data_IF_029400426608
#
_entry.id   IF_029400426608
#
_cell.length_a   1.000
_cell.length_b   1.000
_cell.length_c   1.000
_cell.angle_alpha   90.00
_cell.angle_beta   90.00
_cell.angle_gamma   90.00
#
_symmetry.space_group_name_H-M   'P 1'
#
loop_
_entity.id
_entity.type
_entity.pdbx_description
1 polymer ?
#
# COMPACT_ATOMS: atom_id res chain seq x y z
N UNK A 1 -3.34 -33.15 -20.17
CA UNK A 1 -3.67 -31.41 -20.45
C UNK A 1 -4.77 -31.39 -18.81
N UNK A 2 -4.22 -30.18 -18.39
CA UNK A 2 -4.98 -29.52 -17.33
C UNK A 2 -6.66 -29.37 -17.69
N UNK A 3 -7.55 -29.77 -17.24
CA UNK A 3 -8.74 -29.16 -17.00
C UNK A 3 -8.57 -27.58 -17.38
N UNK A 4 -9.86 -27.27 -17.97
CA UNK A 4 -9.89 -25.44 -17.97
C UNK A 4 -10.31 -25.30 -16.39
N UNK A 5 -11.03 -25.83 -15.59
CA UNK A 5 -10.67 -25.78 -14.04
C UNK A 5 -9.69 -25.92 -13.18
N UNK A 6 -8.96 -27.22 -13.79
CA UNK A 6 -7.66 -27.58 -12.78
C UNK A 6 -6.82 -26.11 -13.09
N UNK A 7 -6.67 -25.79 -14.25
CA UNK A 7 -5.76 -24.34 -14.06
C UNK A 7 -6.11 -23.42 -13.42
N UNK A 8 -7.66 -23.02 -13.39
CA UNK A 8 -7.94 -22.41 -12.50
C UNK A 8 -7.89 -22.35 -11.17
N UNK A 9 -7.75 -23.90 -10.43
CA UNK A 9 -7.30 -24.05 -9.25
C UNK A 9 -6.01 -23.97 -8.80
N UNK A 10 -5.12 -23.77 -10.32
CA UNK A 10 -3.74 -24.10 -10.04
C UNK A 10 -3.42 -22.79 -9.93
N UNK A 11 -3.72 -21.66 -10.70
CA UNK A 11 -3.51 -20.35 -10.61
C UNK A 11 -3.95 -19.86 -9.28
N UNK A 12 -5.34 -20.31 -8.67
CA UNK A 12 -5.84 -19.49 -7.28
C UNK A 12 -4.89 -20.16 -6.12
N UNK A 13 -4.19 -21.97 -6.06
CA UNK A 13 -3.18 -21.75 -5.29
C UNK A 13 -2.18 -21.21 -5.19
N UNK A 14 -1.51 -20.72 -6.63
CA UNK A 14 -0.08 -19.70 -6.45
C UNK A 14 -0.33 -18.38 -5.53
N UNK A 15 -1.94 -17.77 -6.70
CA UNK A 15 -2.28 -16.74 -5.71
C UNK A 15 -2.34 -16.78 -4.35
N UNK A 16 -3.21 -17.58 -4.15
CA UNK A 16 -3.12 -18.09 -1.99
C UNK A 16 -2.17 -17.94 -1.56
N UNK A 17 -1.20 -18.68 -2.09
CA UNK A 17 0.61 -19.09 -1.34
C UNK A 17 1.17 -17.69 -1.18
N UNK A 18 1.19 -17.26 -2.46
CA UNK A 18 1.15 -15.55 -2.95
C UNK A 18 0.91 -14.52 -1.58
N UNK A 19 -0.47 -14.44 -1.31
CA UNK A 19 -0.89 -13.88 -0.33
C UNK A 19 -0.97 -14.11 1.12
N UNK A 20 -0.59 -15.11 1.60
CA UNK A 20 0.22 -16.02 2.39
C UNK A 20 1.30 -15.37 2.70
N UNK A 21 2.09 -15.56 1.70
CA UNK A 21 3.83 -14.51 1.69
C UNK A 21 3.19 -13.23 2.38
N UNK A 22 2.39 -12.00 1.38
CA UNK A 22 2.59 -10.87 2.03
C UNK A 22 1.88 -10.35 3.32
N UNK A 23 1.03 -11.61 3.65
CA UNK A 23 0.75 -11.84 5.25
C UNK A 23 1.65 -11.97 6.10
N UNK A 24 2.60 -12.67 6.18
CA UNK A 24 3.72 -12.83 6.40
C UNK A 24 4.97 -11.73 6.32
N UNK A 25 4.86 -11.16 5.60
CA UNK A 25 5.64 -9.71 5.49
C UNK A 25 4.77 -9.10 6.07
N UNK A 26 4.00 -8.51 6.46
CA UNK A 26 3.13 -7.55 6.89
C UNK A 26 3.19 -7.51 8.29
N UNK A 27 2.71 -8.97 8.36
CA UNK A 27 2.98 -9.38 10.54
C UNK A 27 4.78 -9.23 10.38
N UNK A 28 5.52 -9.14 9.70
CA UNK A 28 7.07 -9.75 10.01
C UNK A 28 7.49 -8.02 10.27
N UNK A 29 6.82 -6.93 9.60
CA UNK A 29 7.10 -5.75 9.74
C UNK A 29 7.60 -5.48 11.08
N UNK A 30 6.49 -5.89 12.06
CA UNK A 30 6.61 -5.53 13.65
C UNK A 30 7.78 -5.57 14.29
N UNK A 31 9.09 -6.61 13.37
CA UNK A 31 10.55 -6.68 13.74
C UNK A 31 11.45 -5.56 13.17
N UNK A 32 10.89 -4.78 12.58
CA UNK A 32 11.51 -3.77 12.08
C UNK A 32 11.66 -2.69 12.60
N UNK A 33 12.58 -1.69 12.24
CA UNK A 33 12.34 -0.66 13.28
C UNK A 33 11.49 0.57 12.22
N UNK A 34 10.62 1.61 13.39
CA UNK A 34 9.54 2.32 12.87
C UNK A 34 9.99 3.08 11.06
N UNK A 35 11.20 3.70 10.54
CA UNK A 35 11.68 3.98 9.47
C UNK A 35 13.20 3.53 9.46
N UNK A 36 13.78 3.25 7.73
CA UNK A 36 14.86 3.75 7.70
C UNK A 36 14.72 2.69 6.21
N UNK A 37 16.37 2.97 5.78
CA UNK A 37 16.57 1.64 4.85
C UNK A 37 15.47 0.75 4.42
N UNK A 38 15.58 -0.37 5.75
CA UNK A 38 15.69 -2.21 5.49
C UNK A 38 13.99 -1.79 5.16
N UNK A 39 13.62 -0.93 6.33
CA UNK A 39 11.77 -0.94 6.19
C UNK A 39 11.44 -0.01 4.86
N UNK A 40 12.19 1.15 4.17
CA UNK A 40 11.55 0.96 2.82
C UNK A 40 11.60 0.10 1.80
N UNK A 41 12.65 -0.73 1.96
CA UNK A 41 13.14 -1.70 1.05
C UNK A 41 12.33 -3.30 1.71
N UNK A 42 11.65 -3.19 2.80
CA UNK A 42 10.72 -4.14 2.82
C UNK A 42 9.35 -3.96 2.68
N UNK A 43 8.74 -2.69 3.22
CA UNK A 43 7.65 -2.34 2.12
C UNK A 43 7.54 -1.91 1.01
N UNK A 44 8.87 -1.71 -0.23
CA UNK A 44 8.45 -1.78 -1.44
C UNK A 44 8.40 -3.17 -2.01
N UNK A 45 9.17 -4.19 -1.24
CA UNK A 45 9.20 -5.69 -1.85
C UNK A 45 7.80 -5.83 -1.51
N UNK A 46 7.19 -5.91 -0.65
CA UNK A 46 5.95 -5.77 -0.15
C UNK A 46 4.80 -5.38 -1.45
N UNK A 47 5.03 -4.33 -1.30
CA UNK A 47 3.83 -3.31 -2.32
C UNK A 47 4.05 -4.31 -3.62
N UNK A 48 5.57 -4.53 -4.45
CA UNK A 48 5.72 -5.05 -5.95
C UNK A 48 4.61 -6.73 -5.92
N UNK A 49 5.03 -7.27 -4.26
CA UNK A 49 4.44 -8.73 -4.13
C UNK A 49 2.84 -8.69 -4.35
N UNK A 50 1.73 -7.37 -3.61
CA UNK A 50 0.38 -7.23 -3.83
C UNK A 50 0.09 -6.34 -5.50
N UNK A 51 0.83 -5.94 -5.92
CA UNK A 51 1.13 -5.78 -7.45
C UNK A 51 1.07 -6.97 -8.43
N UNK A 52 1.81 -7.89 -8.23
CA UNK A 52 1.98 -9.27 -8.75
C UNK A 52 0.50 -10.23 -8.35
N UNK A 53 0.39 -10.03 -7.24
CA UNK A 53 -1.02 -10.73 -7.03
C UNK A 53 -2.32 -9.71 -7.56
N UNK A 54 -2.16 -8.18 -7.68
CA UNK A 54 -3.60 -7.97 -8.12
C UNK A 54 -3.64 -8.55 -9.36
N UNK A 55 -2.34 -8.48 -10.58
CA UNK A 55 -2.02 -9.16 -11.90
C UNK A 55 -2.84 -10.81 -11.85
N UNK A 56 -2.64 -11.90 -10.79
CA UNK A 56 -2.78 -13.21 -10.91
C UNK A 56 -4.46 -13.17 -10.43
N UNK A 57 -5.06 -12.43 -10.21
CA UNK A 57 -6.58 -11.89 -9.69
C UNK A 57 -7.36 -11.57 -11.16
N UNK A 58 -6.52 -11.03 -11.69
CA UNK A 58 -6.84 -10.28 -13.06
C UNK A 58 -7.11 -11.67 -14.07
N UNK A 59 -6.02 -12.39 -14.17
CA UNK A 59 -6.09 -13.48 -14.52
C UNK A 59 -6.74 -14.61 -14.40
N UNK A 60 -7.20 -15.23 -12.94
CA UNK A 60 -8.13 -15.70 -12.48
C UNK A 60 -9.45 -15.39 -12.71
N UNK A 61 -9.51 -13.81 -12.79
CA UNK A 61 -11.14 -13.70 -13.46
C UNK A 61 -11.57 -13.76 -15.01
N UNK A 62 -10.11 -13.38 -15.27
CA UNK A 62 -10.12 -14.05 -17.29
C UNK A 62 -10.84 -15.51 -17.27
N UNK A 63 -9.75 -16.39 -16.66
CA UNK A 63 -10.03 -17.85 -16.63
C UNK A 63 -11.57 -18.36 -15.98
N UNK A 64 -11.86 -17.24 -15.37
CA UNK A 64 -13.21 -17.56 -14.79
C UNK A 64 -14.41 -17.42 -15.87
N UNK A 65 -14.56 -16.35 -16.46
CA UNK A 65 -15.26 -15.46 -17.95
C UNK A 65 -15.31 -16.85 -18.76
N UNK A 66 -13.95 -17.39 -18.75
CA UNK A 66 -13.46 -18.20 -20.09
C UNK A 66 -14.21 -19.90 -19.38
N UNK A 67 -14.84 -20.05 -18.62
CA UNK A 67 -14.46 -21.12 -18.06
C UNK A 67 -15.35 -21.92 -18.68
N UNK A 68 -17.05 -21.32 -18.67
CA UNK A 68 -18.19 -22.14 -18.97
C UNK A 68 -18.06 -22.32 -20.79
N UNK A 69 -17.66 -21.65 -21.66
CA UNK A 69 -17.28 -21.59 -22.80
C UNK A 69 -16.11 -22.69 -23.03
N UNK A 70 -15.42 -23.68 -22.27
CA UNK A 70 -14.69 -24.42 -22.32
C UNK A 70 -14.84 -25.65 -21.57
N UNK A 71 -15.85 -25.83 -20.89
CA UNK A 71 -16.59 -26.81 -20.56
C UNK A 71 -17.98 -26.59 -19.62
N UNK A 72 -18.76 -27.47 -19.78
CA UNK A 72 -19.95 -27.40 -18.92
C UNK A 72 -19.52 -27.20 -16.83
N UNK A 73 -19.94 -26.10 -16.35
CA UNK A 73 -19.86 -25.67 -15.11
C UNK A 73 -21.26 -25.43 -14.90
N UNK A 74 -21.22 -26.39 -13.00
CA UNK A 74 -22.86 -26.22 -12.36
C UNK A 74 -23.21 -24.70 -12.01
N UNK A 75 -24.38 -24.02 -11.64
CA UNK A 75 -24.21 -22.78 -11.23
C UNK A 75 -23.44 -22.98 -9.66
N UNK A 76 -23.60 -23.66 -8.90
CA UNK A 76 -22.97 -24.00 -7.62
C UNK A 76 -21.34 -24.08 -7.56
N UNK A 77 -20.63 -24.71 -8.85
CA UNK A 77 -19.50 -24.43 -8.72
C UNK A 77 -18.83 -23.56 -9.32
N UNK A 78 -19.58 -22.46 -10.23
CA UNK A 78 -19.42 -20.99 -10.49
C UNK A 78 -19.33 -19.95 -9.42
N UNK A 79 -20.27 -20.50 -9.03
CA UNK A 79 -20.81 -19.75 -7.17
C UNK A 79 -19.35 -19.52 -6.52
N UNK A 80 -18.82 -20.86 -6.28
CA UNK A 80 -17.79 -21.33 -5.34
C UNK A 80 -16.45 -20.54 -5.84
N UNK A 81 -16.32 -20.67 -6.96
CA UNK A 81 -15.17 -19.82 -7.96
C UNK A 81 -14.87 -18.37 -7.62
N UNK A 82 -16.25 -17.82 -7.90
CA UNK A 82 -16.33 -16.55 -7.75
C UNK A 82 -16.58 -15.65 -6.06
N UNK A 83 -16.92 -16.85 -4.96
CA UNK A 83 -16.21 -16.36 -3.73
C UNK A 83 -15.17 -16.54 -3.68
N UNK A 84 -14.52 -17.99 -3.65
CA UNK A 84 -13.08 -17.77 -3.77
C UNK A 84 -12.02 -16.38 -4.08
N UNK A 85 -12.51 -15.84 -5.30
CA UNK A 85 -11.80 -15.01 -5.59
C UNK A 85 -12.39 -13.84 -5.31
N UNK A 86 -13.64 -13.66 -4.58
CA UNK A 86 -13.85 -12.59 -3.90
C UNK A 86 -13.10 -12.04 -2.46
N UNK A 87 -13.06 -13.27 -1.99
CA UNK A 87 -12.18 -13.43 -0.89
C UNK A 87 -11.09 -13.42 -0.82
N UNK A 88 -9.96 -13.80 -2.00
CA UNK A 88 -8.81 -13.04 -1.91
C UNK A 88 -8.02 -11.19 -2.11
N UNK A 89 -9.33 -11.35 -3.36
CA UNK A 89 -9.55 -9.71 -3.63
C UNK A 89 -9.45 -9.14 -2.30
N UNK A 90 -10.51 -9.20 -1.94
CA UNK A 90 -11.17 -8.42 -0.16
C UNK A 90 -9.69 -8.36 0.82
N UNK A 91 -8.98 -9.70 1.07
CA UNK A 91 -8.02 -9.44 1.60
C UNK A 91 -6.83 -9.00 0.87
N UNK A 92 -6.52 -8.60 -0.17
CA UNK A 92 -5.24 -8.52 -1.27
C UNK A 92 -5.62 -6.78 -0.77
N UNK A 93 -7.00 -6.04 -0.79
CA UNK A 93 -7.43 -4.77 -0.66
C UNK A 93 -7.23 -3.97 0.66
N UNK A 94 -7.63 -4.96 1.61
CA UNK A 94 -7.20 -4.71 2.98
C UNK A 94 -5.46 -4.74 3.28
N UNK A 95 -4.63 -5.97 2.76
CA UNK A 95 -3.30 -5.55 3.17
C UNK A 95 -2.34 -4.63 2.33
N UNK A 96 -2.97 -4.33 1.53
CA UNK A 96 -2.89 -3.11 0.38
C UNK A 96 -3.49 -1.42 0.99
N UNK A 97 -4.36 -1.66 1.94
CA UNK A 97 -4.98 -0.04 2.67
C UNK A 97 -3.70 -0.45 3.82
N UNK A 98 -3.94 -1.43 4.45
CA UNK A 98 -2.29 -1.55 5.45
C UNK A 98 -1.03 -0.42 5.50
N UNK A 99 -0.61 -1.37 4.34
CA UNK A 99 0.57 -0.89 3.90
C UNK A 99 0.59 1.18 3.49
N UNK A 100 -0.61 1.43 3.06
CA UNK A 100 -0.83 2.79 2.79
C UNK A 100 -1.24 3.35 4.20
N UNK A 101 -1.51 2.96 5.25
CA UNK A 101 -1.48 3.45 6.66
C UNK A 101 -0.50 3.67 6.77
N UNK A 102 0.73 2.45 7.06
CA UNK A 102 2.08 2.55 7.42
C UNK A 102 2.84 3.53 6.71
N UNK A 103 2.72 3.63 5.37
CA UNK A 103 3.46 4.78 4.71
C UNK A 103 2.91 6.29 5.62
N UNK A 104 1.84 6.43 5.38
CA UNK A 104 1.51 7.60 5.66
C UNK A 104 1.70 8.38 7.43
N UNK A 105 1.62 7.25 8.16
CA UNK A 105 2.25 7.46 9.79
C UNK A 105 3.89 7.72 9.65
N UNK A 106 4.32 7.09 8.54
CA UNK A 106 5.67 7.08 8.41
C UNK A 106 5.92 8.63 7.66
N UNK A 107 5.19 9.48 7.13
CA UNK A 107 5.47 10.37 6.12
C UNK A 107 5.26 11.66 7.74
N UNK A 108 4.49 11.49 8.41
CA UNK A 108 3.80 12.41 9.52
C UNK A 108 4.80 12.44 10.35
N UNK A 109 5.83 11.35 10.51
CA UNK A 109 7.16 11.49 11.56
C UNK A 109 8.32 12.45 10.69
N UNK A 110 7.88 12.50 9.14
CA UNK A 110 9.28 13.17 8.56
C UNK A 110 8.48 14.53 8.29
N UNK A 111 7.26 15.12 8.74
CA UNK A 111 7.36 17.07 8.03
C UNK A 111 7.28 17.15 9.95
N UNK A 112 8.32 16.52 10.83
CA UNK A 112 8.01 16.96 12.29
C UNK A 112 6.44 16.97 13.41
N UNK A 113 6.58 17.39 14.76
CA UNK A 113 5.34 17.73 14.60
C UNK A 113 5.31 19.18 13.79
N UNK A 114 3.70 18.99 13.54
CA UNK A 114 2.57 20.42 12.77
C UNK A 114 3.85 21.38 14.11
N UNK A 115 4.54 22.46 13.31
CA UNK A 115 4.75 23.06 13.80
C UNK A 115 3.24 23.96 13.06
N UNK A 116 2.95 24.49 13.92
CA UNK A 116 2.20 25.98 13.86
C UNK A 116 3.11 27.52 13.23
N UNK A 117 3.99 27.74 13.24
CA UNK A 117 4.72 28.39 13.05
C UNK A 117 4.86 28.83 11.51
N UNK A 118 4.47 28.41 10.53
CA UNK A 118 4.22 28.42 9.34
C UNK A 118 3.05 29.78 9.05
N UNK A 119 1.68 29.05 9.55
CA UNK A 119 0.75 30.16 9.71
C UNK A 119 1.14 31.80 10.38
N UNK A 120 2.13 31.46 11.58
CA UNK A 120 2.33 32.42 12.47
C UNK A 120 3.65 33.35 11.65
N UNK A 121 4.65 32.76 11.72
CA UNK A 121 5.90 33.31 10.75
C UNK A 121 4.95 34.29 8.95
N UNK A 122 4.16 33.33 8.80
CA UNK A 122 3.37 34.76 7.64
C UNK A 122 2.78 35.79 8.07
N UNK A 123 1.88 35.45 8.72
CA UNK A 123 0.82 36.42 9.83
C UNK A 123 1.60 37.26 10.08
N UNK A 124 3.30 37.13 10.99
CA UNK A 124 4.20 38.47 11.65
C UNK A 124 5.20 38.76 10.04
N UNK A 125 4.78 38.71 9.32
CA UNK A 125 6.00 39.06 8.29
C UNK A 125 4.60 39.78 7.41
N UNK A 126 3.59 40.06 7.54
CA UNK A 126 2.21 40.46 6.48
C UNK A 126 2.63 41.95 6.93
N UNK A 127 3.55 42.84 8.14
CA UNK A 127 3.02 43.99 8.21
C UNK A 127 4.55 44.62 8.36
N UNK A 128 5.64 44.04 7.79
CA UNK A 128 6.55 44.31 7.87
C UNK A 128 7.59 45.67 6.94
N UNK A 129 7.70 46.29 6.83
CA UNK A 129 8.43 47.02 6.12
C UNK A 129 10.07 46.11 5.15
N UNK A 130 10.80 46.44 3.83
CA UNK A 130 11.44 46.03 3.55
C UNK A 130 12.94 45.58 4.40
N UNK A 131 13.25 46.41 5.10
CA UNK A 131 14.06 46.87 6.07
C UNK A 131 13.50 45.55 7.51
N UNK A 132 12.55 45.88 8.07
CA UNK A 132 11.84 44.95 8.93
C UNK A 132 11.81 43.33 8.58
N UNK A 133 11.18 43.03 7.59
CA UNK A 133 11.26 41.64 6.77
C UNK A 133 12.70 41.12 6.29
N UNK A 134 14.07 41.80 6.50
CA UNK A 134 15.69 41.36 6.74
C UNK A 134 16.09 41.42 8.07
N UNK A 135 15.46 41.92 8.91
CA UNK A 135 15.62 41.86 10.19
C UNK A 135 15.24 40.52 11.06
N UNK A 136 13.69 40.27 10.26
CA UNK A 136 13.25 39.06 11.10
C UNK A 136 13.63 37.75 10.45
N UNK A 137 14.16 37.83 9.14
CA UNK A 137 15.10 36.45 8.20
C UNK A 137 15.93 36.14 9.10
N UNK A 138 16.88 37.08 9.92
CA UNK A 138 18.26 37.36 10.30
C UNK A 138 17.92 36.33 11.62
N UNK A 139 16.71 37.05 12.32
CA UNK A 139 16.52 36.38 13.78
C UNK A 139 16.43 34.91 13.28
N UNK A 140 15.32 34.42 12.42
CA UNK A 140 15.18 33.29 12.24
C UNK A 140 16.22 32.10 11.72
N UNK A 141 16.65 32.65 11.23
CA UNK A 141 18.27 32.16 10.87
C UNK A 141 19.31 32.14 11.69
N UNK A 142 19.64 33.18 12.72
CA UNK A 142 20.25 33.05 13.86
C UNK A 142 19.73 31.70 15.22
N UNK A 143 18.25 32.03 14.93
CA UNK A 143 17.49 30.80 15.93
C UNK A 143 17.46 28.79 15.54
N UNK A 144 18.05 29.35 14.66
CA UNK A 144 18.28 27.69 13.52
C UNK A 144 19.37 26.97 14.11
N UNK A 145 20.55 27.93 14.61
CA UNK A 145 21.79 27.49 14.53
C UNK A 145 22.40 26.91 16.06
N UNK A 146 21.32 26.32 16.77
CA UNK A 146 21.34 25.92 17.89
C UNK A 146 20.77 24.19 17.94
#
# INVERSE_FOLDING_TARGET
MATPSGSWMQEFNEASKLGDEINGMINGKNSLPPSGPETQRHLSATRRKIAILRTKLDILQSLLTALPSKQPITGKEMNRLQDMLKNLSTKVNQMATTLNISSAANRENLLGPDKKTDDDVVNRASGLDNHGLVGFQRQIMKGLLI
#
